data_IF_248697396653
#
_entry.id   IF_248697396653
#
_cell.length_a   1.000
_cell.length_b   1.000
_cell.length_c   1.000
_cell.angle_alpha   90.00
_cell.angle_beta   90.00
_cell.angle_gamma   90.00
#
_symmetry.space_group_name_H-M   'P 1'
#
loop_
_entity.id
_entity.type
_entity.pdbx_description
1 polymer ?
#
# COMPACT_ATOMS: atom_id res chain seq x y z
N UNK A 1 -20.76 2.09 -20.36
CA UNK A 1 -19.75 3.28 -20.59
C UNK A 1 -18.41 2.77 -19.84
N UNK A 2 -17.39 3.23 -20.30
CA UNK A 2 -15.92 2.59 -19.97
C UNK A 2 -15.24 4.41 -18.93
N UNK A 3 -14.96 4.35 -18.32
CA UNK A 3 -14.58 5.55 -17.70
C UNK A 3 -12.64 5.77 -17.01
N UNK A 4 -12.20 6.05 -17.88
CA UNK A 4 -10.73 6.36 -17.22
C UNK A 4 -10.80 6.93 -16.22
N UNK A 5 -9.96 5.96 -15.25
CA UNK A 5 -9.50 6.60 -13.32
C UNK A 5 -8.12 7.47 -14.38
N UNK A 6 -7.81 8.60 -13.72
CA UNK A 6 -6.40 9.35 -14.56
C UNK A 6 -5.86 10.66 -13.58
N UNK A 7 -5.11 11.26 -13.23
CA UNK A 7 -5.53 12.53 -12.81
C UNK A 7 -5.65 12.81 -11.28
N UNK A 8 -6.52 13.58 -10.99
CA UNK A 8 -7.18 14.01 -9.93
C UNK A 8 -7.78 12.59 -9.14
N UNK A 9 -8.14 12.06 -10.09
CA UNK A 9 -9.09 10.97 -9.81
C UNK A 9 -8.53 10.02 -9.18
N UNK A 10 -7.00 9.66 -9.00
CA UNK A 10 -6.38 8.97 -8.58
C UNK A 10 -6.46 9.08 -7.25
N UNK A 11 -6.53 10.14 -6.50
CA UNK A 11 -6.42 10.42 -4.88
C UNK A 11 -7.77 10.46 -4.18
N UNK A 12 -9.17 9.99 -5.52
CA UNK A 12 -10.25 9.34 -5.12
C UNK A 12 -10.14 7.97 -4.51
N UNK A 13 -11.21 7.56 -3.23
CA UNK A 13 -11.30 6.51 -2.51
C UNK A 13 -11.96 5.19 -4.12
N UNK A 14 -11.42 4.31 -3.58
CA UNK A 14 -11.94 3.21 -4.45
C UNK A 14 -12.78 2.57 -3.77
N UNK A 15 -14.26 2.37 -4.83
CA UNK A 15 -15.91 2.69 -4.38
C UNK A 15 -15.78 2.84 -2.84
N UNK A 16 -15.33 3.85 -2.16
CA UNK A 16 -16.07 4.39 -1.11
C UNK A 16 -15.45 4.08 0.09
N UNK A 17 -14.17 3.21 -0.10
CA UNK A 17 -13.30 2.96 0.53
C UNK A 17 -12.26 4.10 1.44
N UNK A 18 -11.35 3.37 2.16
CA UNK A 18 -10.49 4.06 2.50
C UNK A 18 -8.58 4.19 1.65
N UNK A 19 -9.17 3.05 0.83
CA UNK A 19 -7.72 2.99 -0.38
C UNK A 19 -8.22 3.79 -1.55
N UNK A 20 -7.13 4.64 -2.33
CA UNK A 20 -7.54 5.21 -2.93
C UNK A 20 -7.09 4.69 -4.20
N UNK A 21 -7.38 4.78 -5.54
CA UNK A 21 -7.05 3.87 -6.09
C UNK A 21 -5.44 4.52 -6.82
N UNK A 22 -4.82 5.21 -6.38
CA UNK A 22 -3.40 5.29 -6.57
C UNK A 22 -3.01 4.39 -5.45
N UNK A 23 -3.22 4.22 -4.31
CA UNK A 23 -2.98 3.04 -3.53
C UNK A 23 -2.76 1.37 -4.29
N UNK A 24 -4.11 1.74 -4.92
CA UNK A 24 -4.03 0.11 -5.82
C UNK A 24 -2.82 0.14 -6.77
N UNK A 25 -2.74 1.38 -7.21
CA UNK A 25 -2.05 1.02 -9.13
C UNK A 25 -0.45 1.60 -8.65
N UNK A 26 0.17 1.64 -7.61
CA UNK A 26 1.39 2.13 -7.40
C UNK A 26 2.29 1.00 -7.88
N UNK A 27 3.04 1.08 -8.76
CA UNK A 27 3.81 0.04 -9.85
C UNK A 27 4.95 0.34 -9.66
N UNK A 28 5.76 1.65 -9.47
CA UNK A 28 6.64 2.07 -9.44
C UNK A 28 7.62 1.83 -8.52
N UNK A 29 8.73 1.07 -8.07
CA UNK A 29 9.44 0.47 -7.50
C UNK A 29 9.82 1.57 -6.03
N UNK A 30 9.90 1.63 -5.09
CA UNK A 30 10.20 2.12 -3.96
C UNK A 30 11.20 3.00 -4.09
N UNK A 31 12.31 2.33 -4.41
CA UNK A 31 13.67 3.03 -4.13
C UNK A 31 13.83 3.78 -5.47
N UNK A 32 13.30 3.93 -6.61
CA UNK A 32 13.01 5.32 -7.65
C UNK A 32 12.34 6.07 -6.46
N UNK A 33 11.52 5.84 -6.11
CA UNK A 33 10.77 7.02 -5.90
C UNK A 33 11.27 7.78 -4.47
N UNK A 34 11.66 7.13 -3.42
CA UNK A 34 12.02 7.29 -2.12
C UNK A 34 13.27 7.24 -1.26
N UNK A 35 13.95 8.26 -1.10
CA UNK A 35 15.26 7.81 -0.25
C UNK A 35 14.76 6.85 0.77
N UNK A 36 15.40 6.36 1.77
CA UNK A 36 14.94 5.53 3.02
C UNK A 36 16.23 5.66 3.79
N UNK A 37 15.54 6.22 5.46
CA UNK A 37 16.75 6.03 6.66
C UNK A 37 16.27 5.33 7.21
N UNK A 38 16.68 4.40 8.77
CA UNK A 38 16.64 3.86 9.88
C UNK A 38 16.59 5.30 10.69
N UNK A 39 15.08 5.05 11.74
CA UNK A 39 15.48 5.96 12.48
C UNK A 39 15.37 4.95 14.22
N UNK A 40 15.49 3.97 13.84
CA UNK A 40 15.18 2.71 15.00
C UNK A 40 15.02 1.55 14.64
N UNK A 41 14.92 1.05 15.91
CA UNK A 41 14.22 -0.73 15.89
C UNK A 41 13.27 -0.51 17.17
N UNK A 42 11.94 -1.13 17.21
CA UNK A 42 10.93 -1.08 18.25
C UNK A 42 10.38 -2.83 18.12
N UNK A 43 9.90 -2.97 19.41
CA UNK A 43 8.96 -4.35 18.98
C UNK A 43 7.37 -4.19 18.99
N UNK A 44 7.02 -4.83 17.82
CA UNK A 44 5.86 -4.75 17.56
C UNK A 44 4.96 -6.54 17.90
N UNK A 45 3.75 -6.32 18.53
CA UNK A 45 3.42 -8.04 18.55
C UNK A 45 4.48 -8.95 18.71
N UNK A 46 5.76 -8.61 20.06
CA UNK A 46 6.24 -9.19 20.10
C UNK A 46 7.56 -9.76 19.14
N UNK A 47 7.47 -9.02 17.85
CA UNK A 47 8.61 -9.15 16.99
C UNK A 47 9.77 -7.99 16.91
N UNK A 48 10.72 -7.89 16.44
CA UNK A 48 11.45 -6.86 16.12
C UNK A 48 11.18 -5.76 14.73
N UNK A 49 11.54 -5.17 14.71
CA UNK A 49 10.81 -4.13 13.52
C UNK A 49 11.92 -3.50 14.12
N UNK A 50 12.59 -2.89 12.29
CA UNK A 50 13.10 -1.76 12.00
C UNK A 50 11.90 -0.25 11.69
N UNK A 51 12.15 0.75 12.33
CA UNK A 51 11.25 2.08 12.03
C UNK A 51 12.08 3.18 10.75
N UNK A 52 11.73 2.70 9.61
CA UNK A 52 12.18 3.62 8.14
C UNK A 52 11.11 4.66 7.95
N UNK A 53 12.34 5.61 7.55
CA UNK A 53 11.71 6.86 7.12
C UNK A 53 11.65 6.79 5.50
N UNK A 54 10.89 7.43 4.83
CA UNK A 54 11.08 7.21 3.34
C UNK A 54 10.37 8.48 3.16
N UNK A 55 11.42 9.34 2.45
CA UNK A 55 11.30 10.62 1.98
C UNK A 55 11.52 10.37 0.19
N UNK A 56 10.02 11.41 -0.04
CA UNK A 56 10.28 11.54 -2.06
C UNK A 56 11.30 12.05 -2.23
N UNK A 57 11.98 11.67 -3.36
CA UNK A 57 12.93 11.75 -4.49
C UNK A 57 12.24 12.71 -5.42
N UNK A 58 11.28 12.83 -6.02
CA UNK A 58 10.25 12.84 -6.64
C UNK A 58 9.18 13.98 -6.79
N UNK A 59 8.72 14.80 -7.61
CA UNK A 59 7.37 15.67 -7.26
C UNK A 59 6.41 15.18 -7.53
N UNK A 60 5.27 15.41 -7.13
CA UNK A 60 3.83 14.93 -7.43
C UNK A 60 3.22 13.74 -7.12
N UNK A 61 4.49 12.93 -5.90
CA UNK A 61 3.90 12.16 -4.98
C UNK A 61 2.04 12.32 -3.75
N UNK A 62 1.82 11.18 -3.89
CA UNK A 62 0.48 11.32 -3.14
C UNK A 62 1.27 11.48 -1.41
N UNK A 63 1.93 10.81 -1.49
CA UNK A 63 2.70 10.47 0.29
C UNK A 63 4.05 11.12 0.34
N UNK A 64 4.65 12.39 0.26
CA UNK A 64 5.93 12.68 0.24
C UNK A 64 6.55 12.12 1.42
N UNK A 65 6.24 11.87 2.29
CA UNK A 65 6.91 10.84 3.39
C UNK A 65 6.31 9.79 3.48
N UNK A 66 6.63 8.71 4.15
CA UNK A 66 6.23 7.86 5.05
C UNK A 66 7.42 7.30 5.77
N UNK A 67 6.54 6.73 7.07
CA UNK A 67 6.87 5.79 7.79
C UNK A 67 6.60 4.20 7.74
N UNK A 68 7.24 3.24 8.14
CA UNK A 68 6.96 2.08 7.47
C UNK A 68 7.55 1.23 8.86
N UNK A 69 6.99 0.32 9.60
CA UNK A 69 7.72 -0.21 10.67
C UNK A 69 7.93 -2.00 9.87
N UNK A 70 9.26 -1.51 9.24
CA UNK A 70 9.45 -3.49 8.75
C UNK A 70 9.92 -4.19 9.45
N UNK A 71 9.57 -6.06 9.73
CA UNK A 71 9.74 -6.88 10.25
C UNK A 71 10.83 -7.63 9.92
N UNK A 72 11.67 -7.31 10.81
CA UNK A 72 13.48 -7.82 10.44
C UNK A 72 13.67 -9.60 10.02
N UNK A 73 12.58 -10.29 10.08
CA UNK A 73 12.51 -11.51 9.62
C UNK A 73 12.41 -11.54 8.03
N UNK A 74 10.99 -10.91 8.19
CA UNK A 74 10.15 -11.01 6.85
C UNK A 74 10.22 -10.35 6.00
N UNK A 75 11.18 -8.97 6.12
CA UNK A 75 11.33 -8.38 5.63
C UNK A 75 10.09 -7.33 4.53
N UNK A 76 9.06 -7.19 5.79
CA UNK A 76 7.57 -6.89 5.19
C UNK A 76 7.19 -5.33 6.27
N UNK A 77 6.61 -4.72 5.80
CA UNK A 77 5.93 -3.71 6.43
C UNK A 77 4.70 -4.20 7.53
N UNK A 78 4.46 -3.83 8.86
CA UNK A 78 4.05 -4.52 9.13
C UNK A 78 2.60 -3.18 9.58
N UNK A 79 2.83 -2.18 9.52
CA UNK A 79 2.60 -0.90 9.86
C UNK A 79 3.09 0.36 8.44
N UNK A 80 2.08 0.88 8.43
CA UNK A 80 2.42 2.22 7.34
C UNK A 80 2.11 3.41 7.83
N UNK A 81 2.55 4.68 7.61
CA UNK A 81 1.79 5.65 7.99
C UNK A 81 2.50 6.38 6.71
N UNK A 82 1.24 7.09 6.25
CA UNK A 82 1.33 7.79 5.22
C UNK A 82 0.52 9.16 4.91
N UNK A 83 1.94 10.83 5.09
CA UNK A 83 1.86 11.87 5.37
C UNK A 83 1.83 12.82 4.04
N UNK A 84 1.25 14.00 4.31
CA UNK A 84 1.35 15.28 3.40
C UNK A 84 3.01 15.69 3.37
N UNK A 85 2.77 16.49 2.57
CA UNK A 85 3.73 17.19 2.51
C UNK A 85 3.89 18.44 3.52
N UNK A 86 2.93 18.92 4.14
CA UNK A 86 2.91 19.53 5.45
C UNK A 86 2.98 18.52 6.86
N UNK A 87 3.34 17.78 6.57
CA UNK A 87 3.88 16.72 7.95
C UNK A 87 2.10 16.22 8.43
N UNK A 88 1.24 16.33 7.77
CA UNK A 88 -0.15 16.38 8.10
C UNK A 88 -0.33 14.45 7.94
N UNK A 89 -0.68 13.34 8.88
CA UNK A 89 -0.85 12.22 8.69
C UNK A 89 -2.45 12.23 7.97
N UNK A 90 -2.07 11.42 6.62
CA UNK A 90 -3.26 11.48 6.21
C UNK A 90 -3.98 10.03 5.84
N UNK A 91 -2.82 8.95 6.43
CA UNK A 91 -3.27 7.24 5.50
C UNK A 91 -2.47 6.59 6.50
N UNK A 92 -2.97 5.28 7.65
CA UNK A 92 -2.22 4.66 8.10
C UNK A 92 -3.02 3.07 7.55
N UNK A 93 -2.00 2.30 6.95
CA UNK A 93 -2.04 0.93 6.34
C UNK A 93 -1.63 -0.20 7.72
N UNK A 94 -2.11 -1.14 8.00
CA UNK A 94 -1.15 -2.46 8.86
C UNK A 94 -1.79 -3.82 7.92
N UNK A 95 -0.52 -4.76 7.85
CA UNK A 95 -0.47 -6.09 7.16
C UNK A 95 -0.65 -6.70 7.88
N UNK A 96 -1.11 -7.47 7.96
CA UNK A 96 -1.78 -8.98 8.84
C UNK A 96 -2.18 -10.58 7.82
N UNK A 97 -1.98 -11.40 8.82
CA UNK A 97 -1.78 -12.56 8.30
C UNK A 97 -0.71 -12.95 7.35
N UNK A 98 0.50 -12.13 7.80
CA UNK A 98 1.91 -12.81 7.23
C UNK A 98 1.72 -14.64 6.65
N UNK A 99 1.62 -14.64 5.89
CA UNK A 99 1.99 -16.61 5.51
C UNK A 99 3.12 -16.64 4.27
N UNK A 100 4.21 -17.76 4.53
CA UNK A 100 4.58 -18.20 3.05
C UNK A 100 3.84 -18.86 2.20
N UNK A 101 3.66 -18.39 0.92
CA UNK A 101 3.17 -18.70 0.42
C UNK A 101 4.45 -19.31 -1.39
N UNK A 102 4.32 -20.46 -1.90
CA UNK A 102 5.42 -20.59 -2.87
C UNK A 102 6.84 -20.06 -2.71
N UNK A 103 6.76 -20.02 -1.37
CA UNK A 103 8.43 -19.60 -0.87
C UNK A 103 8.45 -18.51 -0.75
N UNK A 104 7.62 -17.12 -0.97
CA UNK A 104 7.49 -16.02 -0.75
C UNK A 104 6.63 -15.94 0.84
N UNK A 105 6.92 -14.58 1.53
CA UNK A 105 6.18 -13.95 2.94
C UNK A 105 5.13 -13.15 2.14
N UNK A 106 4.26 -13.29 2.35
CA UNK A 106 2.73 -12.68 2.02
C UNK A 106 2.15 -12.26 3.17
N UNK A 107 1.43 -11.06 2.91
CA UNK A 107 0.44 -10.83 3.90
C UNK A 107 -0.74 -10.80 3.18
N UNK A 108 -1.84 -11.35 4.22
CA UNK A 108 -3.09 -11.46 3.46
C UNK A 108 -4.09 -11.14 3.96
N UNK A 109 -4.04 -10.00 4.68
CA UNK A 109 -5.04 -9.02 5.12
C UNK A 109 -4.17 -7.58 4.96
N UNK A 110 -4.83 -6.68 4.81
CA UNK A 110 -4.71 -5.09 4.71
C UNK A 110 -5.57 -4.33 5.38
N UNK A 111 -4.91 -3.75 6.36
CA UNK A 111 -6.29 -2.25 7.05
C UNK A 111 -5.75 -1.61 6.68
N UNK A 112 -6.86 -0.50 5.76
CA UNK A 112 -6.68 1.06 5.44
C UNK A 112 -7.27 1.50 6.06
N UNK A 113 -6.85 3.17 6.83
CA UNK A 113 -7.61 4.10 7.31
C UNK A 113 -7.33 5.17 7.04
N UNK A 114 -8.40 5.79 6.47
CA UNK A 114 -8.39 7.17 6.35
C UNK A 114 -8.45 8.36 7.24
N UNK A 115 -7.29 8.68 7.57
CA UNK A 115 -7.48 9.62 9.11
C UNK A 115 -7.90 10.42 9.41
N UNK A 116 -8.15 11.25 7.84
CA UNK A 116 -9.03 12.19 7.73
C UNK A 116 -10.46 12.12 8.11
N UNK A 117 -11.10 11.08 7.72
CA UNK A 117 -12.71 10.44 8.15
C UNK A 117 -12.87 9.82 9.63
N UNK A 118 -13.10 11.23 10.09
CA UNK A 118 -13.25 10.91 11.54
C UNK A 118 -14.24 9.39 11.75
N UNK A 119 -15.22 9.27 10.60
CA UNK A 119 -16.09 8.28 11.24
C UNK A 119 -15.73 6.82 10.69
N UNK A 120 -14.73 6.79 10.08
CA UNK A 120 -14.45 5.67 9.15
C UNK A 120 -13.69 5.01 10.37
N UNK A 121 -13.83 3.68 10.19
CA UNK A 121 -13.28 2.42 11.17
C UNK A 121 -12.23 1.75 10.32
N UNK A 122 -11.68 1.99 9.23
CA UNK A 122 -10.94 1.74 7.94
C UNK A 122 -11.85 0.81 6.80
N UNK A 123 -10.69 0.37 5.91
CA UNK A 123 -11.24 -0.84 5.09
C UNK A 123 -10.11 -1.94 5.24
N UNK A 124 -10.84 -2.96 5.32
CA UNK A 124 -10.18 -4.60 5.66
C UNK A 124 -10.42 -5.01 4.09
N UNK A 125 -8.66 -5.38 3.47
CA UNK A 125 -8.68 -5.57 2.15
C UNK A 125 -8.19 -7.47 2.39
N UNK A 126 -8.97 -8.65 2.57
CA UNK A 126 -9.09 -10.20 2.44
C UNK A 126 -8.63 -10.72 1.35
N UNK A 127 -7.04 -11.51 1.13
CA UNK A 127 -6.34 -12.38 0.06
C UNK A 127 -7.02 -13.88 0.67
N UNK A 128 -8.30 -14.20 0.55
CA UNK A 128 -8.58 -15.60 0.43
C UNK A 128 -7.28 -16.61 -0.15
N UNK A 129 -7.20 -16.57 -1.76
CA UNK A 129 -6.54 -17.14 -2.72
C UNK A 129 -5.45 -16.26 -3.13
N UNK A 130 -4.07 -16.95 -3.27
CA UNK A 130 -3.21 -15.79 -4.05
C UNK A 130 -2.65 -17.24 -4.74
N UNK A 131 -2.05 -16.93 -6.34
CA UNK A 131 -1.32 -17.83 -6.48
C UNK A 131 -0.10 -17.04 -7.57
N UNK A 132 1.23 -17.55 -7.35
CA UNK A 132 2.31 -16.80 -7.64
C UNK A 132 2.47 -17.24 -9.94
N UNK A 133 3.30 -16.56 -10.52
CA UNK A 133 3.58 -16.58 -11.81
C UNK A 133 2.74 -17.20 -12.58
N UNK A 134 1.41 -17.89 -12.26
CA UNK A 134 0.60 -17.82 -12.94
C UNK A 134 0.51 -16.67 -14.85
N UNK A 135 0.31 -17.72 -15.42
CA UNK A 135 0.26 -17.18 -16.85
C UNK A 135 -1.21 -16.48 -16.69
N UNK A 136 -0.86 -15.57 -16.87
CA UNK A 136 -2.08 -14.83 -17.52
C UNK A 136 -1.91 -13.61 -18.88
N UNK A 137 -2.88 -14.33 -19.86
CA UNK A 137 -3.29 -14.02 -21.56
C UNK A 137 -2.83 -12.35 -21.38
N UNK A 138 -2.03 -11.53 -22.15
CA UNK A 138 -2.11 -10.18 -22.77
C UNK A 138 -3.89 -9.70 -22.90
N UNK A 139 -4.27 -10.48 -24.03
CA UNK A 139 -5.58 -10.31 -24.01
C UNK A 139 -6.48 -9.83 -22.89
N UNK A 140 -6.17 -10.66 -21.71
CA UNK A 140 -7.14 -10.32 -20.12
C UNK A 140 -6.66 -9.05 -20.30
N UNK A 141 -5.61 -8.03 -20.30
CA UNK A 141 -5.77 -6.77 -20.15
C UNK A 141 -5.85 -5.53 -21.09
N UNK A 142 -6.92 -5.68 -21.83
CA UNK A 142 -7.71 -5.32 -23.02
C UNK A 142 -9.04 -4.55 -22.65
N UNK A 143 -9.28 -3.26 -22.96
CA UNK A 143 -9.89 -2.29 -22.67
C UNK A 143 -11.07 -2.88 -23.07
N UNK A 144 -11.42 -3.82 -23.97
CA UNK A 144 -12.85 -4.30 -24.58
C UNK A 144 -13.13 -5.84 -23.71
N UNK A 145 -12.46 -6.21 -22.89
CA UNK A 145 -13.17 -6.77 -21.67
C UNK A 145 -13.60 -6.05 -20.82
N UNK A 146 -13.24 -5.33 -20.27
CA UNK A 146 -14.25 -4.32 -19.27
C UNK A 146 -15.48 -3.93 -19.95
N UNK A 147 -16.43 -4.45 -21.15
CA UNK A 147 -17.48 -4.12 -21.60
C UNK A 147 -17.68 -5.14 -21.21
N UNK A 148 -19.28 -5.33 -21.00
CA UNK A 148 -20.29 -6.30 -21.15
C UNK A 148 -20.79 -5.93 -22.33
#
# INVERSE_FOLDING_TARGET
RVIQISGHMLRQSVMGSDMSYNDMMEDRPMEELYSATIEGSTILDGREHWVMVLNAKVKGLSYPKRRSWVDKEYLLPKKEELYAKSGKLLKTASLKGIKKIDGRWFPSKFVYKDELKRNSKGTEWIIDNIQFNKKIPDSRFSKALLRK
#
